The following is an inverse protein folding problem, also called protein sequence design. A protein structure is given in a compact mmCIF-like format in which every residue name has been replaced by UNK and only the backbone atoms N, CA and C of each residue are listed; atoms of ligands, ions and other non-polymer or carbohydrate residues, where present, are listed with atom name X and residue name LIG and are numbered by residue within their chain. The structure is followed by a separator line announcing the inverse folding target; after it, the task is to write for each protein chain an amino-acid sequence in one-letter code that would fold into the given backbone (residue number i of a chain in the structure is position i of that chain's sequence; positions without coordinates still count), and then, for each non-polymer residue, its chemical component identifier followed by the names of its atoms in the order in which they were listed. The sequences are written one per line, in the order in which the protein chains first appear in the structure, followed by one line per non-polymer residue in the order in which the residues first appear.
data_IF_160026972697
#
_entry.id   IF_160026972697
#
_cell.length_a   1.000
_cell.length_b   1.000
_cell.length_c   1.000
_cell.angle_alpha   90.00
_cell.angle_beta   90.00
_cell.angle_gamma   90.00
#
_symmetry.space_group_name_H-M   'P 1'
#
loop_
_entity.id
_entity.type
_entity.pdbx_description
1 polymer ?
#
# COMPACT_ATOMS: atom_id res chain seq x y z
N UNK A 1 -54.45 -11.67 -18.57
CA UNK A 1 -53.34 -11.87 -18.29
C UNK A 1 -52.35 -10.82 -17.78
N UNK A 2 -52.30 -10.73 -16.52
CA UNK A 2 -51.30 -9.85 -15.83
C UNK A 2 -50.25 -10.63 -15.31
N UNK A 3 -48.92 -10.14 -15.59
CA UNK A 3 -47.59 -10.75 -15.08
C UNK A 3 -47.41 -10.09 -13.62
N UNK A 4 -47.39 -10.91 -12.82
CA UNK A 4 -46.94 -10.29 -11.49
C UNK A 4 -45.40 -9.75 -11.61
N UNK A 5 -45.17 -8.50 -12.04
CA UNK A 5 -43.55 -8.49 -11.64
C UNK A 5 -43.22 -9.07 -9.75
N UNK A 6 -42.84 -9.74 -9.96
CA UNK A 6 -42.06 -9.45 -8.50
C UNK A 6 -40.85 -8.83 -7.79
N UNK A 7 -41.55 -7.49 -7.74
CA UNK A 7 -40.62 -6.38 -6.92
C UNK A 7 -39.84 -7.20 -5.72
N UNK A 8 -39.10 -7.78 -6.17
CA UNK A 8 -37.74 -8.05 -5.19
C UNK A 8 -37.16 -6.94 -4.49
N UNK A 9 -37.90 -5.32 -4.12
CA UNK A 9 -37.29 -4.84 -3.79
C UNK A 9 -37.98 -3.89 -2.42
N UNK A 10 -37.01 -4.20 -1.23
CA UNK A 10 -37.62 -3.78 -0.37
C UNK A 10 -37.06 -2.69 -0.14
N UNK A 11 -38.11 -1.68 1.19
CA UNK A 11 -37.84 -0.09 0.40
C UNK A 11 -37.46 0.41 1.36
N UNK A 12 -35.98 0.42 1.60
CA UNK A 12 -34.60 1.13 2.31
C UNK A 12 -33.76 1.95 2.25
N UNK A 13 -33.67 1.44 0.75
CA UNK A 13 -32.41 2.17 0.27
C UNK A 13 -32.43 2.72 -1.15
N UNK A 14 -32.52 4.09 -1.37
CA UNK A 14 -32.29 4.04 -3.04
C UNK A 14 -31.01 3.25 -3.53
N UNK A 15 -31.24 3.06 -4.71
CA UNK A 15 -29.80 2.15 -5.42
C UNK A 15 -29.09 2.81 -5.87
N UNK A 16 -28.79 4.47 -5.87
CA UNK A 16 -27.95 4.78 -6.27
C UNK A 16 -26.92 5.44 -4.74
N UNK A 17 -27.80 5.11 -3.59
CA UNK A 17 -26.69 5.67 -2.42
C UNK A 17 -25.61 4.42 -2.13
N UNK A 18 -25.90 3.29 -2.54
CA UNK A 18 -25.37 2.01 -2.11
C UNK A 18 -23.92 1.68 -3.04
N UNK A 19 -24.22 2.38 -4.53
CA UNK A 19 -22.88 1.98 -5.35
C UNK A 19 -22.26 3.57 -4.95
N UNK A 20 -22.61 4.64 -4.59
CA UNK A 20 -21.42 5.79 -3.97
C UNK A 20 -20.57 5.28 -3.40
N UNK A 21 -21.01 4.54 -2.29
CA UNK A 21 -20.50 4.15 -0.92
C UNK A 21 -19.43 3.28 -1.11
N UNK A 22 -19.75 2.11 -2.30
CA UNK A 22 -18.95 1.47 -2.48
C UNK A 22 -17.37 1.88 -3.45
N UNK A 23 -18.18 2.96 -4.75
CA UNK A 23 -17.00 3.06 -5.06
C UNK A 23 -16.12 4.07 -4.32
N UNK A 24 -16.61 4.92 -3.96
CA UNK A 24 -16.01 5.79 -2.46
C UNK A 24 -14.68 5.01 -1.81
N UNK A 25 -15.17 3.91 -1.16
CA UNK A 25 -14.07 3.10 -0.67
C UNK A 25 -13.21 2.18 -1.68
N UNK A 26 -13.50 1.67 -2.81
CA UNK A 26 -12.59 1.61 -4.00
C UNK A 26 -11.53 2.82 -4.06
N UNK A 27 -12.24 3.94 -3.95
CA UNK A 27 -10.92 5.34 -4.12
C UNK A 27 -10.13 5.07 -3.84
N UNK A 28 -10.83 5.20 -1.96
CA UNK A 28 -10.21 5.45 -0.56
C UNK A 28 -8.84 4.25 -0.17
N UNK A 29 -9.30 3.15 -0.38
CA UNK A 29 -8.38 1.94 -0.71
C UNK A 29 -7.46 1.92 -1.91
N UNK A 30 -7.46 2.43 -2.99
CA UNK A 30 -6.91 3.16 -3.61
C UNK A 30 -5.30 4.11 -3.64
N UNK A 31 -6.21 4.90 -2.65
CA UNK A 31 -5.55 5.73 -2.43
C UNK A 31 -4.36 5.25 -1.25
N UNK A 32 -4.84 4.72 -0.53
CA UNK A 32 -3.92 4.13 0.42
C UNK A 32 -3.12 2.67 0.22
N UNK A 33 -3.39 2.31 -1.23
CA UNK A 33 -2.23 1.39 -1.98
C UNK A 33 -1.10 2.59 -2.30
N UNK A 34 -1.48 3.30 -3.02
CA UNK A 34 -0.29 4.43 -3.87
C UNK A 34 0.28 4.99 -2.61
N UNK A 35 -0.36 5.49 -1.65
CA UNK A 35 0.21 6.37 -0.62
C UNK A 35 1.44 5.10 0.19
N UNK A 36 1.08 4.48 0.63
CA UNK A 36 1.55 2.86 1.65
C UNK A 36 2.71 2.69 0.82
N UNK A 37 2.37 2.33 -0.60
CA UNK A 37 3.73 1.85 -1.81
C UNK A 37 4.87 2.93 -1.60
N UNK A 38 3.99 4.35 -2.25
CA UNK A 38 4.97 5.22 -2.08
C UNK A 38 6.14 5.12 -1.14
N UNK A 39 5.47 5.38 0.40
CA UNK A 39 5.96 5.59 1.55
C UNK A 39 7.17 3.86 1.36
N UNK A 40 6.61 2.81 1.52
CA UNK A 40 7.28 1.71 1.37
C UNK A 40 8.93 1.84 0.26
N UNK A 41 8.34 2.48 -0.96
CA UNK A 41 9.95 2.65 -1.50
C UNK A 41 10.62 3.84 -0.95
N UNK A 42 10.05 4.72 -0.56
CA UNK A 42 11.18 6.04 0.15
C UNK A 42 11.78 5.16 1.61
N UNK A 43 10.96 4.18 1.68
CA UNK A 43 11.56 4.03 3.14
C UNK A 43 13.01 3.35 3.26
N UNK A 44 13.77 3.70 4.07
CA UNK A 44 15.47 3.60 4.22
C UNK A 44 15.85 2.29 5.46
N UNK A 45 15.35 1.07 5.10
CA UNK A 45 15.85 -0.28 6.16
C UNK A 45 17.36 -0.41 6.54
N UNK A 46 18.43 0.16 5.46
CA UNK A 46 19.57 -0.10 5.93
C UNK A 46 20.13 0.43 7.40
N UNK A 47 20.68 -0.85 7.76
CA UNK A 47 21.47 -0.89 9.15
C UNK A 47 21.70 0.42 9.78
N UNK A 48 21.85 0.99 10.81
CA UNK A 48 22.38 2.28 11.19
C UNK A 48 23.39 2.37 11.29
N UNK A 49 24.34 1.29 11.37
CA UNK A 49 25.95 1.63 11.34
C UNK A 49 26.29 1.98 9.70
N UNK A 50 26.00 1.17 9.03
CA UNK A 50 26.33 1.05 7.87
C UNK A 50 26.01 2.68 6.90
N UNK A 51 24.88 3.25 7.85
CA UNK A 51 24.28 4.63 7.39
C UNK A 51 25.31 5.29 8.16
N UNK A 52 26.08 5.36 9.12
CA UNK A 52 27.10 6.02 9.54
C UNK A 52 28.39 6.16 8.97
N UNK A 53 28.73 4.97 8.26
CA UNK A 53 30.06 5.03 7.57
C UNK A 53 29.35 5.79 6.33
N UNK A 54 28.75 5.64 5.75
CA UNK A 54 28.34 6.64 4.18
C UNK A 54 28.20 7.83 4.64
N UNK A 55 27.36 8.07 5.73
CA UNK A 55 27.95 9.63 6.07
C UNK A 55 29.12 10.04 6.19
N UNK A 56 29.66 9.21 6.93
CA UNK A 56 31.33 9.88 7.32
C UNK A 56 31.73 9.75 5.81
N UNK A 57 31.68 8.98 4.77
CA UNK A 57 32.13 8.74 3.94
C UNK A 57 33.64 7.83 3.83
N UNK A 58 33.08 6.98 5.04
CA UNK A 58 34.12 5.90 4.84
C UNK A 58 35.30 6.41 6.20
N UNK A 59 34.85 7.74 6.53
CA UNK A 59 35.95 8.29 7.58
C UNK A 59 35.74 7.53 8.70
N UNK A 60 34.63 6.83 9.32
CA UNK A 60 34.70 5.72 10.51
C UNK A 60 34.67 4.72 10.18
N UNK A 61 35.05 4.06 9.08
CA UNK A 61 35.82 2.40 8.32
C UNK A 61 36.51 2.11 9.99
N UNK A 62 36.50 1.18 10.35
CA UNK A 62 37.32 0.50 11.50
C UNK A 62 37.39 1.10 12.76
N UNK A 63 36.18 0.51 13.77
CA UNK A 63 36.33 0.10 14.77
C UNK A 63 37.10 -1.27 14.21
N UNK A 64 38.07 -1.18 14.96
CA UNK A 64 38.94 -2.34 14.64
C UNK A 64 38.51 -3.23 15.58
N UNK A 65 37.37 -3.04 16.56
CA UNK A 65 37.00 -4.15 17.34
C UNK A 65 35.25 -4.07 17.25
N UNK A 66 34.50 -4.97 17.44
CA UNK A 66 32.90 -4.87 17.33
C UNK A 66 32.21 -4.13 18.50
N UNK A 67 31.51 -3.14 18.10
CA UNK A 67 30.57 -2.17 19.65
C UNK A 67 30.63 -2.70 20.12
N UNK A 68 30.76 -4.29 21.03
CA UNK A 68 30.06 -4.86 21.84
C UNK A 68 29.79 -6.66 20.90
N UNK A 69 28.81 -7.14 22.04
CA UNK A 69 28.27 -8.52 21.73
C UNK A 69 26.75 -7.81 20.66
N UNK A 70 26.68 -9.09 19.94
CA UNK A 70 25.37 -9.16 18.89
C UNK A 70 25.74 -8.16 17.19
N UNK A 71 26.77 -7.87 16.89
CA UNK A 71 27.65 -7.63 16.00
C UNK A 71 28.22 -8.22 15.11
N UNK A 72 28.32 -8.26 13.87
CA UNK A 72 29.01 -8.99 12.76
C UNK A 72 29.74 -7.83 12.04
N UNK A 73 31.16 -8.59 11.25
CA UNK A 73 31.38 -7.59 10.12
C UNK A 73 30.82 -8.06 8.66
N UNK A 74 30.40 -7.09 8.09
CA UNK A 74 30.16 -7.18 6.84
C UNK A 74 31.38 -6.90 5.54
N UNK A 75 31.82 -7.59 4.98
CA UNK A 75 32.77 -7.49 3.77
C UNK A 75 32.71 -6.93 3.12
N UNK A 76 31.36 -6.69 2.37
CA UNK A 76 30.73 -5.81 1.51
C UNK A 76 30.93 -4.31 1.62
N UNK A 77 29.93 -4.07 2.93
CA UNK A 77 29.67 -2.78 3.14
C UNK A 77 31.01 -2.06 3.82
N UNK A 78 31.74 -2.91 4.51
CA UNK A 78 32.87 -2.69 5.04
C UNK A 78 32.28 -1.89 6.60
N UNK A 79 31.33 -2.49 7.41
CA UNK A 79 31.09 -1.88 8.76
C UNK A 79 30.50 -2.73 9.18
N UNK A 80 30.70 -3.16 10.85
CA UNK A 80 30.18 -3.93 11.87
C UNK A 80 28.23 -3.32 12.17
N UNK A 81 27.40 -4.89 11.16
CA UNK A 81 26.32 -4.79 11.18
C UNK A 81 25.84 -5.51 12.36
N UNK A 82 24.48 -5.36 12.86
CA UNK A 82 23.72 -6.56 13.83
C UNK A 82 23.80 -7.57 13.66
N UNK A 83 24.09 -8.42 14.32
CA UNK A 83 24.10 -9.79 14.01
C UNK A 83 23.09 -10.40 13.22
N UNK A 84 21.29 -10.44 13.30
CA UNK A 84 20.74 -10.49 12.56
C UNK A 84 20.66 -9.75 11.15
N UNK A 85 21.48 -8.59 10.84
CA UNK A 85 21.44 -8.05 9.69
C UNK A 85 21.76 -8.44 8.20
N UNK A 86 21.44 -9.01 7.10
CA UNK A 86 21.47 -9.35 6.16
C UNK A 86 22.25 -8.63 4.83
N UNK A 87 22.97 -8.51 4.28
CA UNK A 87 23.22 -7.80 2.68
C UNK A 87 22.72 -8.65 1.77
N UNK A 88 21.55 -7.45 1.47
CA UNK A 88 21.12 -7.76 -0.06
C UNK A 88 21.69 -6.74 -1.31
N UNK A 89 21.95 -7.97 -2.12
CA UNK A 89 23.11 -8.29 -3.21
C UNK A 89 22.36 -7.09 -4.29
N UNK A 90 21.04 -6.54 -4.60
CA UNK A 90 20.22 -5.95 -5.42
C UNK A 90 20.04 -4.74 -4.77
N UNK A 91 20.24 -4.49 -3.70
CA UNK A 91 20.53 -2.80 -3.06
C UNK A 91 21.42 -2.19 -2.38
N UNK A 92 22.55 -3.15 -2.84
CA UNK A 92 23.95 -3.23 -2.06
C UNK A 92 24.16 -2.52 -0.73
N UNK A 93 22.96 -2.71 0.15
CA UNK A 93 22.80 -2.73 1.85
C UNK A 93 22.48 -3.71 2.14
N UNK A 94 23.24 -3.22 3.93
CA UNK A 94 22.64 -4.32 4.80
C UNK A 94 21.56 -3.99 5.70
N UNK A 95 20.40 -4.64 6.08
CA UNK A 95 19.18 -4.50 6.09
C UNK A 95 19.02 -5.57 7.36
N UNK A 96 18.76 -5.09 8.58
CA UNK A 96 18.62 -5.47 10.29
C UNK A 96 17.24 -6.14 9.32
N UNK A 97 17.54 -7.62 10.53
CA UNK A 97 16.21 -8.97 9.71
C UNK A 97 15.79 -8.68 8.91
N UNK A 98 16.81 -8.86 7.59
CA UNK A 98 16.01 -8.72 6.27
C UNK A 98 15.37 -10.03 5.90
N UNK A 99 14.03 -9.53 5.66
CA UNK A 99 13.30 -10.70 5.32
C UNK A 99 13.44 -10.94 3.73
N UNK A 100 13.49 -9.88 2.87
CA UNK A 100 13.17 -9.99 1.57
C UNK A 100 13.54 -8.60 0.84
N UNK A 101 14.43 -8.82 -0.50
CA UNK A 101 14.01 -7.81 -1.39
C UNK A 101 12.91 -7.85 -2.22
N UNK A 102 11.74 -6.93 -2.52
CA UNK A 102 10.43 -6.62 -2.47
C UNK A 102 10.93 -5.90 -3.91
N UNK A 103 10.50 -7.00 -5.09
CA UNK A 103 10.90 -6.16 -6.25
C UNK A 103 9.43 -4.99 -6.66
N UNK A 104 8.18 -5.15 -6.22
CA UNK A 104 7.26 -4.39 -6.06
C UNK A 104 7.17 -3.39 -5.76
N UNK A 105 7.98 -3.28 -4.64
CA UNK A 105 8.16 -1.64 -4.13
C UNK A 105 9.94 -1.26 -4.44
N UNK A 106 10.64 -1.99 -5.18
CA UNK A 106 12.10 -1.72 -5.69
C UNK A 106 12.63 -1.70 -4.22
N UNK A 107 12.36 -2.14 -3.32
CA UNK A 107 13.27 -2.19 -1.66
C UNK A 107 13.42 -3.27 -0.89
N UNK A 108 13.72 -3.06 -0.08
CA UNK A 108 13.81 -4.14 0.86
C UNK A 108 13.17 -3.92 2.02
N UNK A 109 12.70 -5.55 2.55
CA UNK A 109 11.97 -5.48 3.74
C UNK A 109 12.11 -6.20 4.72
N UNK A 110 12.26 -5.27 5.93
CA UNK A 110 13.32 -5.82 7.24
C UNK A 110 12.43 -5.07 8.48
N UNK A 111 13.60 -5.39 9.51
CA UNK A 111 12.68 -4.81 10.94
C UNK A 111 12.36 -3.70 10.79
N UNK A 112 12.89 -2.43 9.76
CA UNK A 112 12.20 -0.95 10.28
C UNK A 112 10.71 -0.95 9.42
N UNK A 113 10.54 -1.32 8.34
CA UNK A 113 9.78 -1.21 7.42
C UNK A 113 8.32 -2.07 7.70
N UNK A 114 9.11 -3.27 8.11
CA UNK A 114 8.01 -4.60 8.00
C UNK A 114 6.74 -4.21 8.23
N UNK A 115 6.69 -3.23 9.26
CA UNK A 115 4.82 -2.96 9.84
C UNK A 115 4.09 -2.05 8.62
N UNK A 116 4.70 -0.95 7.80
CA UNK A 116 4.35 -0.48 6.70
C UNK A 116 4.13 -1.68 5.75
N UNK A 117 4.73 -2.80 5.37
CA UNK A 117 4.87 -3.38 4.44
C UNK A 117 3.58 -4.42 4.65
N UNK A 118 3.59 -5.00 5.96
CA UNK A 118 1.86 -5.72 6.15
C UNK A 118 0.90 -4.44 6.04
N UNK A 119 0.56 -2.88 6.11
CA UNK A 119 -0.37 -2.28 5.78
C UNK A 119 -0.41 -2.50 4.61
N UNK A 120 0.68 -1.88 4.07
CA UNK A 120 0.82 -2.44 2.52
C UNK A 120 -0.56 -3.74 1.80
N UNK A 121 0.15 -4.43 2.04
CA UNK A 121 -0.51 -6.07 1.98
C UNK A 121 -2.21 -5.90 2.34
N UNK A 122 -2.11 -5.18 3.73
CA UNK A 122 -3.38 -5.30 3.92
C UNK A 122 -4.46 -4.50 2.90
N UNK A 123 -3.67 -2.99 2.72
CA UNK A 123 -4.54 -2.23 1.55
C UNK A 123 -4.98 -2.78 0.29
N UNK A 124 -3.62 -3.22 0.21
CA UNK A 124 -3.52 -4.17 -1.34
C UNK A 124 -5.00 -5.13 -1.49
N UNK A 125 -5.22 -5.81 -0.51
CA UNK A 125 -6.30 -6.83 -0.17
C UNK A 125 -7.60 -6.18 -0.01
N UNK A 126 -7.96 -4.63 0.65
CA UNK A 126 -8.55 -4.58 0.88
C UNK A 126 -9.49 -3.87 -0.41
N UNK A 127 -8.24 -2.97 -1.60
CA UNK A 127 -8.59 -2.57 -2.80
C UNK A 127 -9.14 -3.67 -3.31
N UNK A 128 -8.50 -5.09 -3.66
CA UNK A 128 -9.00 -6.17 -4.36
C UNK A 128 -10.34 -6.91 -4.00
N UNK A 129 -10.84 -6.80 -2.70
CA UNK A 129 -11.76 -6.91 -2.05
C UNK A 129 -13.01 -5.95 -2.60
N UNK A 130 -12.69 -4.82 -2.47
CA UNK A 130 -13.75 -3.39 -3.09
C UNK A 130 -13.95 -3.58 -4.61
N UNK A 131 -12.99 -3.93 -5.11
CA UNK A 131 -12.62 -4.21 -6.88
C UNK A 131 -13.55 -5.54 -7.07
N UNK A 132 -13.82 -6.43 -6.46
CA UNK A 132 -14.34 -7.51 -6.73
C UNK A 132 -15.88 -7.25 -6.66
N UNK A 133 -15.88 -6.77 -5.53
CA UNK A 133 -17.70 -6.60 -5.36
C UNK A 133 -18.18 -5.53 -6.02
N UNK A 134 -17.48 -4.41 -6.54
CA UNK A 134 -18.17 -3.42 -7.10
C UNK A 134 -18.22 -3.80 -8.53
N UNK A 135 -17.29 -5.09 -9.18
CA UNK A 135 -17.64 -5.90 -10.22
C UNK A 135 -18.92 -6.86 -10.25
N UNK A 136 -18.91 -7.51 -9.06
CA UNK A 136 -20.37 -8.04 -9.13
C UNK A 136 -21.54 -7.22 -9.19
N UNK A 137 -21.41 -6.28 -8.13
CA UNK A 137 -22.69 -5.33 -8.34
C UNK A 137 -22.91 -4.43 -10.04
N UNK A 138 -21.87 -4.31 -10.49
CA UNK A 138 -22.03 -3.77 -12.06
C UNK A 138 -22.35 -4.87 -12.54
N UNK A 139 -22.15 -6.37 -12.63
CA UNK A 139 -23.12 -7.42 -13.80
C UNK A 139 -24.63 -7.42 -13.10
N UNK A 140 -24.71 -7.41 -11.89
CA UNK A 140 -25.54 -7.50 -11.42
C UNK A 140 -27.15 -6.18 -11.88
N UNK A 141 -26.09 -5.19 -11.82
CA UNK A 141 -26.95 -3.88 -12.56
C UNK A 141 -27.15 -3.97 -14.12
N UNK A 142 -26.23 -4.71 -15.06
CA UNK A 142 -26.11 -5.35 -16.30
C UNK A 142 -27.29 -6.15 -16.59
N UNK A 143 -27.40 -6.74 -15.48
CA UNK A 143 -28.60 -7.71 -15.69
C UNK A 143 -29.79 -7.69 -15.50
N UNK A 144 -30.10 -6.25 -14.89
CA UNK A 144 -31.29 -5.86 -14.24
C UNK A 144 -31.82 -4.28 -15.06
N UNK A 145 -30.61 -3.94 -15.98
CA UNK A 145 -31.14 -2.71 -17.18
C UNK A 145 -30.95 -1.87 -15.88
N UNK A 146 -30.13 -1.63 -14.93
CA UNK A 146 -29.98 -0.53 -14.44
C UNK A 146 -28.88 0.11 -14.61
N UNK A 147 -27.81 0.10 -15.96
CA UNK A 147 -26.72 0.39 -15.90
C UNK A 147 -26.26 2.31 -15.70
N UNK A 148 -27.14 2.89 -16.04
CA UNK A 148 -27.76 4.16 -15.59
C UNK A 148 -27.47 4.92 -14.30
N UNK A 149 -28.06 4.28 -13.53
CA UNK A 149 -28.10 4.73 -12.00
C UNK A 149 -26.87 4.30 -11.43
N UNK A 150 -26.04 2.80 -12.08
CA UNK A 150 -24.34 2.66 -11.29
C UNK A 150 -23.63 3.59 -11.97
N UNK A 151 -23.77 3.80 -13.43
CA UNK A 151 -22.55 5.12 -13.48
C UNK A 151 -23.11 6.23 -13.43
N UNK A 152 -23.92 6.71 -13.21
CA UNK A 152 -24.53 8.30 -12.25
C UNK A 152 -23.63 7.64 -10.80
N UNK A 153 -23.21 7.06 -10.15
CA UNK A 153 -22.78 6.81 -9.16
C UNK A 153 -21.07 7.28 -8.79
N UNK A 154 -20.56 6.58 -10.43
CA UNK A 154 -19.44 6.53 -10.75
C UNK A 154 -19.02 8.13 -11.15
N UNK A 155 -20.10 8.96 -11.64
CA UNK A 155 -19.63 10.12 -11.74
C UNK A 155 -20.15 11.16 -10.70
N UNK A 156 -20.63 10.86 -9.72
CA UNK A 156 -21.09 11.85 -8.48
C UNK A 156 -19.80 11.74 -7.16
N UNK A 157 -19.21 10.40 -7.12
CA UNK A 157 -17.88 10.04 -6.53
C UNK A 157 -17.20 10.60 -7.19
N UNK A 158 -16.53 10.66 -7.90
CA UNK A 158 -15.64 11.94 -9.03
C UNK A 158 -15.41 12.52 -8.56
N UNK A 159 -16.90 13.90 -8.80
CA UNK A 159 -17.32 14.98 -8.23
C UNK A 159 -16.74 15.54 -6.67
N UNK A 160 -17.79 14.28 -5.79
CA UNK A 160 -17.08 14.52 -4.46
C UNK A 160 -15.64 14.89 -4.05
N UNK A 161 -14.88 14.04 -4.81
CA UNK A 161 -13.74 13.95 -5.28
C UNK A 161 -12.90 15.27 -5.54
N UNK A 162 -13.48 15.58 -6.32
CA UNK A 162 -13.11 17.08 -6.67
C UNK A 162 -12.91 17.92 -5.88
N UNK A 163 -14.40 17.69 -5.59
CA UNK A 163 -14.92 19.19 -4.23
C UNK A 163 -13.83 19.30 -3.17
N UNK A 164 -13.78 18.04 -2.74
CA UNK A 164 -12.64 17.76 -1.62
C UNK A 164 -11.22 18.09 -2.07
N UNK A 165 -10.68 18.13 -2.99
CA UNK A 165 -9.24 18.62 -3.63
C UNK A 165 -9.34 19.73 -4.01
N UNK A 166 -10.42 20.44 -4.45
CA UNK A 166 -10.34 21.68 -5.16
C UNK A 166 -11.13 22.59 -4.22
N UNK A 167 -11.36 22.59 -3.14
CA UNK A 167 -11.74 23.78 -2.03
C UNK A 167 -10.24 24.71 -1.58
N UNK A 168 -9.66 24.47 -2.20
CA UNK A 168 -8.27 25.42 -1.96
C UNK A 168 -8.18 26.53 -3.31
N UNK A 169 -9.58 27.48 -3.12
CA UNK A 169 -9.43 29.00 -3.69
C UNK A 169 -8.39 29.66 -3.16
N UNK A 170 -7.61 30.09 -4.56
CA UNK A 170 -7.13 31.01 -5.20
C UNK A 170 -7.65 32.18 -4.96
#
# INVERSE_FOLDING_TARGET
MLHPRSSLCHPTYPPGLCADRLISWMVVSLVLVIGIGGLLTASNPVDTNVLKVWRSKGAVVAAEEPPGDGFKYCLVCKAYVVDRALHCRYCDKCVPRLDHHCFYVNNCIGERNYRLYLGGLCSVFAFSLSHAVVSVVGCIAVRQGQMNDFLLGYSLSSLGFKLLLGSQRF
#
